data_IF_091469595044
#
_entry.id   IF_091469595044
#
_cell.length_a   1.000
_cell.length_b   1.000
_cell.length_c   1.000
_cell.angle_alpha   90.00
_cell.angle_beta   90.00
_cell.angle_gamma   90.00
#
_symmetry.space_group_name_H-M   'P 1'
#
loop_
_entity.id
_entity.type
_entity.pdbx_description
1 polymer ?
#
# COMPACT_ATOMS: atom_id res chain seq x y z
N UNK A 1 -90.87 -57.29 16.07
CA UNK A 1 -90.16 -56.73 15.56
C UNK A 1 -89.20 -56.48 16.52
N UNK A 2 -87.46 -56.20 15.96
CA UNK A 2 -86.25 -56.22 16.18
C UNK A 2 -85.29 -57.53 16.52
N UNK A 3 -85.08 -58.39 15.68
CA UNK A 3 -84.46 -58.71 15.36
C UNK A 3 -82.82 -59.17 13.82
N UNK A 4 -83.19 -57.84 13.52
CA UNK A 4 -82.46 -57.70 12.38
C UNK A 4 -81.53 -55.87 12.74
N UNK A 5 -80.38 -56.13 13.37
CA UNK A 5 -79.78 -54.47 13.46
C UNK A 5 -78.09 -55.11 14.07
N UNK A 6 -78.10 -56.20 15.05
CA UNK A 6 -76.64 -56.43 15.86
C UNK A 6 -75.78 -57.01 15.12
N UNK A 7 -75.63 -57.49 13.96
CA UNK A 7 -74.49 -58.16 13.27
C UNK A 7 -73.85 -57.44 11.99
N UNK A 8 -74.18 -56.29 11.97
CA UNK A 8 -73.59 -54.83 10.83
C UNK A 8 -72.54 -53.98 11.54
N UNK A 9 -72.83 -54.14 12.73
CA UNK A 9 -71.89 -52.46 13.30
C UNK A 9 -70.88 -53.28 14.40
N UNK A 10 -70.58 -54.47 13.93
CA UNK A 10 -69.12 -55.15 14.86
C UNK A 10 -68.80 -55.47 14.06
N UNK A 11 -68.83 -55.79 12.68
CA UNK A 11 -67.40 -55.90 11.48
C UNK A 11 -67.33 -54.43 10.92
N UNK A 12 -68.14 -53.07 11.04
CA UNK A 12 -67.41 -51.93 10.85
C UNK A 12 -66.78 -51.31 11.94
N UNK A 13 -66.80 -51.59 13.12
CA UNK A 13 -66.24 -51.32 14.55
C UNK A 13 -64.59 -51.87 14.25
N UNK A 14 -64.46 -53.25 14.13
CA UNK A 14 -63.23 -53.59 13.67
C UNK A 14 -62.65 -53.03 12.72
N UNK A 15 -63.12 -53.04 11.43
CA UNK A 15 -62.47 -52.30 10.32
C UNK A 15 -61.51 -51.02 10.62
N UNK A 16 -62.36 -50.43 11.44
CA UNK A 16 -61.94 -48.71 11.90
C UNK A 16 -60.90 -49.06 13.22
N UNK A 17 -60.93 -49.88 13.54
CA UNK A 17 -59.98 -49.85 15.05
C UNK A 17 -59.01 -50.43 14.28
N UNK A 18 -58.55 -51.33 13.37
CA UNK A 18 -57.36 -51.66 12.91
C UNK A 18 -56.94 -50.67 11.34
N UNK A 19 -57.86 -49.61 11.00
CA UNK A 19 -57.25 -48.89 10.31
C UNK A 19 -56.70 -48.07 10.99
N UNK A 20 -57.20 -47.28 12.52
CA UNK A 20 -57.08 -46.12 13.08
C UNK A 20 -55.33 -46.89 14.04
N UNK A 21 -55.59 -47.98 14.44
CA UNK A 21 -54.05 -48.57 15.00
C UNK A 21 -53.25 -48.86 13.79
N UNK A 22 -53.51 -48.83 12.42
CA UNK A 22 -51.85 -48.74 11.34
C UNK A 22 -51.94 -47.23 11.50
N UNK A 23 -52.80 -46.25 11.33
CA UNK A 23 -52.55 -45.30 11.11
C UNK A 23 -51.46 -44.09 11.97
N UNK A 24 -51.83 -44.74 13.15
CA UNK A 24 -51.15 -44.66 14.56
C UNK A 24 -49.75 -45.07 14.43
N UNK A 25 -49.25 -45.87 13.93
CA UNK A 25 -48.41 -46.71 13.68
C UNK A 25 -47.35 -46.14 13.23
N UNK A 26 -48.14 -45.47 11.59
CA UNK A 26 -47.21 -44.93 10.52
C UNK A 26 -47.02 -43.79 10.90
N UNK A 27 -47.60 -43.08 11.82
CA UNK A 27 -47.46 -41.86 12.30
C UNK A 27 -46.32 -41.93 13.22
N UNK A 28 -46.39 -42.76 14.17
CA UNK A 28 -45.26 -42.40 15.45
C UNK A 28 -44.48 -43.30 14.74
N UNK A 29 -43.84 -43.72 13.48
CA UNK A 29 -43.17 -44.07 12.68
C UNK A 29 -42.71 -42.95 11.84
N UNK A 30 -43.54 -41.83 10.95
CA UNK A 30 -43.20 -40.84 10.43
C UNK A 30 -42.07 -39.67 11.77
N UNK A 31 -43.05 -39.91 12.93
CA UNK A 31 -42.38 -39.03 13.69
C UNK A 31 -40.91 -39.53 14.25
N UNK A 32 -40.95 -40.53 14.83
CA UNK A 32 -39.68 -41.45 15.32
C UNK A 32 -38.75 -41.19 13.77
N UNK A 33 -39.08 -40.62 12.39
CA UNK A 33 -38.10 -40.65 11.47
C UNK A 33 -37.51 -39.56 11.45
N UNK A 34 -38.40 -38.63 11.87
CA UNK A 34 -38.60 -36.89 12.03
C UNK A 34 -37.66 -36.37 13.61
N UNK A 35 -37.80 -37.14 14.19
CA UNK A 35 -37.03 -36.93 15.17
C UNK A 35 -35.30 -37.31 15.21
N UNK A 36 -35.85 -38.60 14.24
CA UNK A 36 -34.06 -39.01 14.03
C UNK A 36 -33.67 -37.82 13.00
N UNK A 37 -34.07 -37.42 12.21
CA UNK A 37 -33.43 -36.47 10.89
C UNK A 37 -32.97 -35.32 11.95
N UNK A 38 -34.13 -34.91 12.49
CA UNK A 38 -33.89 -33.52 13.54
C UNK A 38 -32.35 -34.05 14.44
N UNK A 39 -32.40 -35.12 14.96
CA UNK A 39 -30.86 -35.46 15.81
C UNK A 39 -29.91 -35.15 15.39
N UNK A 40 -29.84 -35.68 13.44
CA UNK A 40 -29.26 -35.66 12.87
C UNK A 40 -28.63 -34.25 12.77
N UNK A 41 -29.50 -33.43 11.91
CA UNK A 41 -29.35 -31.85 11.92
C UNK A 41 -28.74 -31.28 12.80
N UNK A 42 -29.21 -31.68 14.26
CA UNK A 42 -28.48 -31.02 15.07
C UNK A 42 -27.02 -31.57 16.07
N UNK A 43 -26.99 -33.05 15.06
CA UNK A 43 -25.49 -33.11 15.51
C UNK A 43 -24.68 -32.68 14.48
N UNK A 44 -25.39 -32.29 13.16
CA UNK A 44 -24.16 -31.44 11.75
C UNK A 44 -24.16 -30.37 12.63
N UNK A 45 -25.33 -29.67 12.55
CA UNK A 45 -25.33 -28.38 13.33
C UNK A 45 -24.24 -27.84 14.74
N UNK A 46 -24.14 -28.79 15.43
CA UNK A 46 -23.21 -29.04 16.53
C UNK A 46 -22.07 -29.18 16.37
N UNK A 47 -21.79 -30.24 15.20
CA UNK A 47 -20.45 -30.41 14.34
C UNK A 47 -19.86 -29.33 13.54
N UNK A 48 -20.87 -28.39 13.18
CA UNK A 48 -20.32 -27.32 11.99
C UNK A 48 -20.20 -26.03 13.05
N UNK A 49 -20.43 -26.00 14.38
CA UNK A 49 -20.40 -25.12 15.74
C UNK A 49 -19.23 -25.01 16.20
N UNK A 50 -19.06 -26.50 16.72
CA UNK A 50 -17.40 -26.86 16.39
C UNK A 50 -16.35 -26.59 15.53
N UNK A 51 -16.66 -27.53 14.52
CA UNK A 51 -16.00 -26.53 13.10
C UNK A 51 -15.67 -25.23 13.12
N UNK A 52 -16.39 -24.51 13.58
CA UNK A 52 -16.71 -23.44 13.56
C UNK A 52 -15.56 -22.05 14.78
N UNK A 53 -15.93 -23.00 16.12
CA UNK A 53 -15.03 -22.38 17.34
C UNK A 53 -13.42 -23.48 17.07
N UNK A 54 -13.45 -24.15 16.37
CA UNK A 54 -12.11 -25.10 16.03
C UNK A 54 -11.58 -23.98 15.06
N UNK A 55 -12.38 -23.68 14.08
CA UNK A 55 -12.32 -22.42 12.95
C UNK A 55 -11.67 -20.92 13.31
N UNK A 56 -12.68 -20.34 14.53
CA UNK A 56 -12.00 -19.53 15.30
C UNK A 56 -10.94 -19.89 16.25
N UNK A 57 -10.06 -20.84 16.41
CA UNK A 57 -9.08 -20.47 16.93
C UNK A 57 -7.41 -21.35 16.23
N UNK A 58 -8.35 -21.40 14.66
CA UNK A 58 -6.84 -21.73 13.47
C UNK A 58 -7.42 -20.13 12.70
N UNK A 59 -6.49 -18.97 13.11
CA UNK A 59 -5.53 -17.65 12.36
C UNK A 59 -6.47 -17.00 11.83
N UNK A 60 -7.44 -16.43 12.50
CA UNK A 60 -7.46 -14.75 12.55
C UNK A 60 -6.18 -14.10 13.19
N UNK A 61 -5.12 -13.55 12.34
CA UNK A 61 -4.19 -12.46 13.50
C UNK A 61 -4.89 -11.83 14.63
N UNK A 62 -4.35 -12.42 15.57
CA UNK A 62 -5.16 -11.60 16.80
C UNK A 62 -4.46 -9.97 16.64
N UNK A 63 -5.92 -9.15 16.92
CA UNK A 63 -5.69 -8.04 16.87
C UNK A 63 -5.05 -7.07 17.72
N UNK A 64 -4.66 -7.81 18.49
CA UNK A 64 -3.36 -7.35 19.61
C UNK A 64 -1.96 -7.79 18.72
N UNK A 65 -2.13 -8.55 18.62
CA UNK A 65 -1.00 -9.17 17.29
C UNK A 65 -0.49 -8.48 16.29
N UNK A 66 -1.90 -8.24 15.33
CA UNK A 66 -1.49 -6.55 14.55
C UNK A 66 -1.60 -5.74 15.15
N UNK A 67 -1.94 -5.09 16.35
CA UNK A 67 -1.40 -3.86 16.78
C UNK A 67 -0.45 -3.57 17.31
N UNK A 68 -0.12 -5.33 17.81
CA UNK A 68 1.92 -5.26 18.24
C UNK A 68 2.81 -4.90 16.99
N UNK A 69 2.53 -5.65 16.05
CA UNK A 69 3.11 -5.58 14.83
C UNK A 69 2.93 -4.41 13.74
N UNK A 70 1.76 -3.28 14.04
CA UNK A 70 1.51 -2.14 13.58
C UNK A 70 1.83 -0.80 14.58
N UNK A 71 1.67 -1.05 15.81
CA UNK A 71 2.00 -0.25 17.14
C UNK A 71 2.88 -0.35 17.46
N UNK A 72 3.76 -0.95 17.71
CA UNK A 72 4.98 -1.15 18.97
C UNK A 72 6.05 -1.20 18.18
N UNK A 73 5.86 -1.43 16.85
CA UNK A 73 7.27 -0.60 16.33
C UNK A 73 7.21 0.86 16.02
N UNK A 74 5.79 0.97 15.74
CA UNK A 74 6.03 2.55 15.47
C UNK A 74 5.40 3.14 16.69
N UNK A 75 5.89 3.09 17.85
CA UNK A 75 5.83 3.95 19.16
C UNK A 75 7.36 4.37 19.26
N UNK A 76 6.67 6.02 18.98
CA UNK A 76 7.80 7.44 19.55
C UNK A 76 8.88 6.75 20.15
N UNK A 77 9.92 7.45 19.35
CA UNK A 77 11.05 8.49 20.01
C UNK A 77 11.25 9.31 18.67
N UNK A 78 10.15 10.70 19.35
CA UNK A 78 9.90 12.32 19.72
C UNK A 78 11.46 12.63 19.41
N UNK A 79 12.27 12.93 18.79
CA UNK A 79 13.25 13.22 18.81
C UNK A 79 12.76 15.37 18.25
N UNK A 80 13.38 15.81 19.17
CA UNK A 80 12.75 17.33 18.63
C UNK A 80 14.14 17.82 17.79
N UNK A 81 14.03 17.66 16.66
CA UNK A 81 14.43 18.08 15.15
C UNK A 81 16.05 18.13 15.83
N UNK A 82 16.37 16.88 15.63
CA UNK A 82 18.14 16.25 15.59
C UNK A 82 18.91 16.99 14.73
N UNK A 83 19.95 17.47 15.47
CA UNK A 83 20.93 18.10 15.23
C UNK A 83 21.62 17.05 14.06
N UNK A 84 21.86 17.17 12.67
CA UNK A 84 22.76 16.22 11.77
C UNK A 84 24.06 16.17 12.16
N UNK A 85 24.80 15.02 12.64
CA UNK A 85 25.42 15.28 13.10
C UNK A 85 26.21 14.41 11.38
N UNK A 86 27.36 15.32 10.99
CA UNK A 86 28.09 14.82 9.84
C UNK A 86 29.11 13.41 10.40
N UNK A 87 29.13 12.43 10.13
CA UNK A 87 30.41 11.51 10.51
C UNK A 87 31.26 11.40 9.09
N UNK A 88 32.44 10.76 9.44
CA UNK A 88 33.40 10.38 8.36
C UNK A 88 33.14 8.97 8.11
N UNK A 89 33.05 8.75 6.33
CA UNK A 89 32.43 7.73 6.14
C UNK A 89 33.73 6.66 6.02
N UNK A 90 32.95 5.76 6.26
CA UNK A 90 33.70 4.47 6.77
C UNK A 90 33.31 3.60 5.21
N UNK A 91 34.83 2.35 5.15
CA UNK A 91 34.75 1.58 3.89
C UNK A 91 33.76 0.65 3.53
N UNK A 92 33.19 0.36 2.58
CA UNK A 92 31.92 -0.30 2.23
C UNK A 92 32.29 -2.08 2.70
N UNK A 93 33.69 -2.21 2.42
CA UNK A 93 34.50 -3.49 2.75
C UNK A 93 34.19 -3.74 4.42
N UNK A 94 34.00 -2.38 5.00
CA UNK A 94 33.97 -2.86 6.58
C UNK A 94 32.73 -3.31 7.01
N UNK A 95 32.14 -2.62 6.34
CA UNK A 95 30.32 -3.18 7.09
C UNK A 95 29.61 -2.62 5.75
N UNK A 96 28.20 -2.74 5.13
CA UNK A 96 27.39 -1.61 4.65
C UNK A 96 26.71 -1.04 5.23
N UNK A 97 26.67 -1.10 7.08
CA UNK A 97 25.89 -0.58 7.60
C UNK A 97 24.34 -0.68 7.60
N UNK A 98 23.72 -1.69 7.17
CA UNK A 98 22.58 -1.97 6.46
C UNK A 98 22.04 -2.23 7.98
N UNK A 99 20.68 -1.87 7.87
CA UNK A 99 19.44 -2.73 8.90
C UNK A 99 19.20 -4.31 8.55
N UNK A 100 18.94 -4.32 10.08
CA UNK A 100 19.29 -5.76 10.51
C UNK A 100 18.22 -6.39 9.08
N UNK A 101 17.06 -5.94 8.77
CA UNK A 101 16.06 -6.90 7.99
C UNK A 101 16.96 -6.68 6.32
N UNK A 102 17.51 -6.70 5.89
CA UNK A 102 18.33 -6.19 4.78
C UNK A 102 18.70 -7.67 4.24
N UNK A 103 18.08 -8.28 3.10
CA UNK A 103 18.51 -9.64 2.63
C UNK A 103 20.22 -9.45 2.86
N UNK A 104 21.20 -10.31 2.70
CA UNK A 104 22.31 -10.47 2.21
C UNK A 104 22.61 -10.14 1.17
N UNK A 105 22.11 -10.20 -0.02
CA UNK A 105 22.06 -10.11 -1.68
C UNK A 105 21.84 -8.21 -1.91
N UNK A 106 20.60 -7.66 -0.83
CA UNK A 106 20.33 -6.33 -0.75
C UNK A 106 18.77 -6.68 -0.99
N UNK A 107 18.29 -5.61 -0.85
CA UNK A 107 16.88 -4.95 -0.86
C UNK A 107 16.38 -5.90 0.53
N UNK A 108 14.97 -5.21 0.53
CA UNK A 108 14.21 -5.53 1.83
C UNK A 108 13.74 -6.77 1.95
N UNK A 109 13.84 -7.56 3.31
CA UNK A 109 13.63 -9.24 2.94
C UNK A 109 12.10 -8.97 3.92
N UNK A 110 10.62 -9.18 3.08
CA UNK A 110 10.06 -10.01 4.46
C UNK A 110 10.09 -11.16 5.40
N UNK A 111 9.94 -10.60 6.78
CA UNK A 111 10.56 -11.97 7.04
C UNK A 111 9.28 -12.31 8.08
N UNK A 112 7.64 -12.21 8.02
CA UNK A 112 6.47 -12.66 8.23
C UNK A 112 6.26 -13.57 7.51
N UNK A 113 6.90 -14.96 7.94
CA UNK A 113 6.30 -16.06 7.01
C UNK A 113 4.83 -16.78 6.60
N UNK A 114 3.91 -16.28 8.06
CA UNK A 114 2.79 -16.65 7.91
C UNK A 114 2.00 -15.87 7.22
N UNK A 115 2.57 -14.14 6.94
CA UNK A 115 1.74 -13.64 5.90
C UNK A 115 2.15 -13.31 4.74
N UNK A 116 3.36 -13.82 4.10
CA UNK A 116 3.93 -14.51 3.27
C UNK A 116 3.03 -16.02 2.33
N UNK A 117 3.20 -16.90 3.05
CA UNK A 117 1.95 -18.12 3.03
C UNK A 117 0.69 -17.97 2.84
N UNK A 118 0.12 -16.98 3.49
CA UNK A 118 -1.35 -16.72 3.31
C UNK A 118 -1.28 -15.75 1.82
N UNK A 119 -0.65 -14.90 1.68
CA UNK A 119 -0.79 -14.17 0.64
C UNK A 119 -0.21 -14.59 -0.74
N UNK A 120 0.66 -15.58 -0.72
CA UNK A 120 0.60 -16.47 -1.40
C UNK A 120 -0.36 -17.45 -2.13
N UNK A 121 -1.00 -18.16 -1.04
CA UNK A 121 -2.29 -19.27 -1.56
C UNK A 121 -3.07 -17.98 -2.24
N UNK A 122 -3.30 -16.84 -2.10
CA UNK A 122 -4.37 -15.78 -2.42
C UNK A 122 -4.02 -15.22 -4.07
N UNK A 123 -2.55 -14.74 -3.97
CA UNK A 123 -2.28 -14.99 -5.13
C UNK A 123 -2.19 -16.13 -6.58
N UNK A 124 -2.13 -17.31 -6.04
CA UNK A 124 -2.42 -18.36 -6.83
C UNK A 124 -3.78 -18.70 -7.23
N UNK A 125 -4.44 -18.49 -6.18
CA UNK A 125 -6.40 -18.31 -6.30
C UNK A 125 -6.31 -17.42 -7.40
N UNK A 126 -6.11 -16.08 -7.16
CA UNK A 126 -6.35 -15.21 -8.50
C UNK A 126 -5.40 -15.11 -9.97
N UNK A 127 -4.38 -16.34 -10.22
CA UNK A 127 -3.60 -16.67 -11.27
C UNK A 127 -4.58 -17.82 -11.74
N UNK A 128 -4.82 -18.63 -10.92
CA UNK A 128 -5.69 -19.75 -11.70
C UNK A 128 -6.87 -19.62 -11.85
N UNK A 129 -8.20 -18.52 -11.57
CA UNK A 129 -8.90 -17.83 -12.06
C UNK A 129 -8.99 -17.09 -13.43
N UNK A 130 -7.42 -16.62 -13.60
CA UNK A 130 -7.21 -16.05 -14.82
C UNK A 130 -6.90 -16.51 -15.58
N UNK A 131 -7.17 -17.86 -15.70
CA UNK A 131 -6.69 -18.79 -16.98
C UNK A 131 -5.56 -18.91 -17.63
N UNK A 132 -4.48 -18.92 -16.98
CA UNK A 132 -2.80 -19.56 -17.57
C UNK A 132 -2.42 -18.30 -18.34
N UNK A 133 -2.90 -17.09 -18.58
CA UNK A 133 -2.20 -16.58 -19.91
C UNK A 133 -1.52 -15.33 -19.18
N UNK A 134 -1.70 -15.18 -17.24
CA UNK A 134 -0.83 -14.33 -16.90
C UNK A 134 0.99 -14.30 -16.38
N UNK A 135 0.92 -15.60 -16.83
CA UNK A 135 2.47 -15.51 -16.68
C UNK A 135 2.97 -14.79 -17.99
N UNK A 136 2.61 -15.08 -19.33
CA UNK A 136 2.44 -14.67 -20.85
C UNK A 136 2.66 -12.77 -20.96
N UNK A 137 1.90 -12.22 -20.58
CA UNK A 137 1.59 -10.81 -20.55
C UNK A 137 1.21 -10.14 -19.41
N UNK A 138 2.20 -9.08 -19.40
CA UNK A 138 1.74 -7.64 -18.51
C UNK A 138 0.29 -7.41 -18.05
N UNK A 139 0.26 -7.36 -16.42
CA UNK A 139 -0.93 -6.68 -16.20
C UNK A 139 -1.08 -5.61 -15.64
N UNK A 140 -2.10 -4.47 -15.73
CA UNK A 140 -1.72 -3.43 -14.39
C UNK A 140 -2.52 -3.80 -13.12
N UNK A 141 -2.19 -3.86 -12.20
CA UNK A 141 -2.43 -4.53 -10.77
C UNK A 141 -3.87 -3.79 -10.54
N UNK A 142 -4.53 -2.46 -10.59
CA UNK A 142 -5.13 -1.82 -10.64
C UNK A 142 -6.45 -2.54 -11.38
N UNK A 143 -6.17 -3.13 -12.21
CA UNK A 143 -7.58 -4.35 -12.94
C UNK A 143 -7.84 -5.51 -12.28
N UNK A 144 -7.11 -6.13 -11.39
CA UNK A 144 -7.05 -6.84 -10.15
C UNK A 144 -8.09 -6.95 -9.24
N UNK A 145 -9.10 -7.64 -9.32
CA UNK A 145 -9.67 -7.51 -8.20
C UNK A 145 -9.17 -8.71 -7.08
N UNK A 146 -8.71 -7.53 -5.87
CA UNK A 146 -7.86 -8.77 -4.51
C UNK A 146 -8.70 -8.49 -3.45
N UNK A 147 -9.14 -9.74 -2.06
CA UNK A 147 -9.71 -9.79 -1.31
C UNK A 147 -8.82 -9.09 -0.36
N UNK A 148 -10.18 -8.49 0.60
CA UNK A 148 -9.64 -7.45 1.93
C UNK A 148 -8.82 -8.11 2.57
N UNK A 149 -7.79 -9.26 2.71
CA UNK A 149 -7.29 -9.82 3.73
C UNK A 149 -5.41 -9.40 3.07
N UNK A 150 -5.50 -8.80 1.94
CA UNK A 150 -4.00 -8.45 1.56
C UNK A 150 -3.80 -6.96 1.76
N UNK A 151 -5.09 -5.88 2.28
CA UNK A 151 -4.95 -4.67 2.07
C UNK A 151 -4.90 -4.52 3.41
N UNK A 152 -4.30 -2.98 3.82
CA UNK A 152 -3.80 -2.71 5.25
C UNK A 152 -4.97 -1.55 5.61
N UNK A 153 -5.44 -1.08 6.84
CA UNK A 153 -6.71 -0.15 6.97
C UNK A 153 -6.29 1.31 6.66
N UNK A 154 -5.78 1.23 5.74
CA UNK A 154 -4.99 3.18 5.35
C UNK A 154 -5.63 2.81 3.74
N UNK A 155 -6.23 3.99 3.03
CA UNK A 155 -6.06 4.68 2.05
C UNK A 155 -4.75 4.78 1.33
N UNK A 156 -4.34 4.86 0.32
CA UNK A 156 -3.34 5.42 -0.51
C UNK A 156 -2.73 7.02 -0.15
N UNK A 157 -4.06 7.84 0.00
CA UNK A 157 -3.39 9.18 0.33
C UNK A 157 -2.70 8.76 1.62
N UNK A 158 -3.13 8.70 2.84
CA UNK A 158 -2.78 8.46 3.81
C UNK A 158 -1.29 7.70 4.13
N UNK A 159 -0.97 6.34 3.16
CA UNK A 159 0.08 5.80 3.01
C UNK A 159 1.14 6.57 1.76
N UNK A 160 1.06 7.37 0.82
CA UNK A 160 1.39 8.37 0.16
C UNK A 160 2.34 9.50 1.07
N UNK A 161 1.91 9.86 2.37
CA UNK A 161 2.68 10.57 3.48
C UNK A 161 3.28 9.75 4.00
N UNK A 162 4.08 8.41 3.75
CA UNK A 162 5.13 8.03 4.98
C UNK A 162 6.07 7.85 3.93
N UNK A 163 6.64 8.44 2.94
CA UNK A 163 7.63 9.25 2.42
C UNK A 163 7.85 10.05 2.69
N UNK A 164 7.26 10.92 3.52
CA UNK A 164 7.96 12.27 3.11
C UNK A 164 7.54 12.60 5.19
N UNK A 165 7.55 11.10 5.52
CA UNK A 165 8.20 11.70 7.18
C UNK A 165 9.31 12.14 7.50
N UNK A 166 10.45 12.16 6.72
CA UNK A 166 11.31 12.86 6.96
C UNK A 166 11.49 14.28 6.74
N UNK A 167 10.50 14.40 6.35
CA UNK A 167 10.65 16.51 5.82
C UNK A 167 10.91 17.23 6.75
N UNK A 168 10.16 17.02 8.05
CA UNK A 168 10.98 18.19 8.97
C UNK A 168 11.99 17.48 9.64
N UNK A 169 13.00 17.15 9.23
CA UNK A 169 14.21 16.64 9.60
C UNK A 169 15.46 17.39 8.53
N UNK A 170 15.33 16.61 7.27
CA UNK A 170 16.02 17.41 6.23
C UNK A 170 15.17 18.60 5.07
N UNK A 171 14.17 18.43 5.07
CA UNK A 171 13.59 20.02 4.64
C UNK A 171 13.73 21.10 5.19
N UNK A 172 14.23 20.88 6.80
CA UNK A 172 14.14 22.21 7.02
C UNK A 172 15.75 22.47 7.08
N UNK A 173 16.05 21.93 7.20
CA UNK A 173 18.06 21.71 7.17
C UNK A 173 18.02 22.19 5.50
N UNK A 174 17.19 22.03 4.51
CA UNK A 174 17.64 22.40 3.47
C UNK A 174 17.26 23.52 2.97
N UNK A 175 15.99 24.57 3.87
CA UNK A 175 15.38 25.18 3.60
C UNK A 175 16.53 26.61 4.68
N UNK A 176 17.15 25.93 5.39
CA UNK A 176 17.90 26.77 6.24
C UNK A 176 19.34 26.88 5.54
N UNK A 177 19.85 26.03 4.12
CA UNK A 177 20.81 25.78 3.76
C UNK A 177 21.12 26.83 3.08
N UNK A 178 22.41 27.92 3.12
CA UNK A 178 22.76 28.89 2.03
C UNK A 178 23.81 28.33 0.93
N UNK A 179 24.06 27.82 0.75
CA UNK A 179 25.02 26.75 -0.35
C UNK A 179 23.93 25.81 -1.09
N UNK A 180 23.17 26.15 -2.25
CA UNK A 180 22.72 25.09 -3.16
C UNK A 180 23.78 23.76 -3.45
N UNK A 181 24.23 23.37 -2.88
CA UNK A 181 25.12 22.26 -3.26
C UNK A 181 24.55 21.52 -1.64
N UNK A 182 24.75 21.87 -0.58
CA UNK A 182 24.15 21.62 0.39
C UNK A 182 22.75 21.57 0.74
N UNK A 183 21.93 22.08 -0.08
CA UNK A 183 20.47 21.99 0.17
C UNK A 183 19.94 20.45 -0.80
N UNK A 184 20.75 21.06 -2.06
CA UNK A 184 20.49 19.67 -2.67
C UNK A 184 20.87 18.30 -1.98
N UNK A 185 21.90 17.76 -1.55
CA UNK A 185 22.19 17.29 -0.51
C UNK A 185 21.20 16.86 0.55
N UNK A 186 20.66 17.63 1.09
CA UNK A 186 19.70 17.69 1.97
C UNK A 186 18.20 16.80 1.41
N UNK A 187 18.22 17.56 0.49
CA UNK A 187 16.67 17.03 -0.51
C UNK A 187 16.89 15.24 -1.02
N UNK A 188 18.15 15.15 -1.24
CA UNK A 188 18.44 13.43 -1.64
C UNK A 188 18.24 13.33 -0.36
N UNK A 189 18.67 13.50 0.73
CA UNK A 189 19.10 12.89 2.03
C UNK A 189 16.75 12.34 2.34
N UNK A 190 16.71 13.27 2.46
CA UNK A 190 14.89 13.32 2.23
C UNK A 190 14.39 12.48 1.25
N UNK A 191 14.14 12.11 0.50
CA UNK A 191 13.90 11.43 -0.66
C UNK A 191 14.58 9.82 -0.59
N UNK A 192 15.75 9.95 -0.25
CA UNK A 192 16.38 8.52 -0.40
C UNK A 192 15.52 7.64 1.35
N UNK A 193 15.95 8.49 2.12
CA UNK A 193 15.53 8.35 3.59
C UNK A 193 14.04 7.80 3.61
N UNK A 194 13.46 8.99 2.92
CA UNK A 194 11.61 8.23 2.99
C UNK A 194 11.65 6.83 2.11
N UNK A 195 12.28 6.57 1.43
CA UNK A 195 12.04 5.29 0.34
C UNK A 195 11.50 4.15 1.29
N UNK A 196 12.43 3.71 2.40
CA UNK A 196 12.18 2.69 3.24
C UNK A 196 10.94 2.60 4.48
N UNK A 197 9.93 3.34 4.65
CA UNK A 197 9.13 4.31 5.24
C UNK A 197 7.87 3.39 3.97
N UNK A 198 8.37 3.31 2.23
CA UNK A 198 7.06 3.13 1.34
C UNK A 198 7.54 1.36 1.43
N UNK A 199 7.99 0.87 2.36
CA UNK A 199 7.61 -1.00 1.54
C UNK A 199 6.97 -0.84 3.12
N UNK A 200 5.78 -2.05 2.64
CA UNK A 200 4.81 -2.57 3.46
C UNK A 200 4.51 -3.99 3.15
N UNK A 201 4.20 -4.78 3.87
CA UNK A 201 3.72 -6.10 3.65
C UNK A 201 2.40 -6.21 3.67
N UNK A 202 1.34 -5.07 3.38
CA UNK A 202 0.11 -5.07 2.83
C UNK A 202 -0.26 -4.25 2.26
N UNK A 203 -1.21 -3.97 0.71
CA UNK A 203 -1.63 -3.40 0.13
C UNK A 203 -2.49 -1.99 0.62
N UNK A 204 -2.44 -0.80 0.42
CA UNK A 204 -3.75 0.16 1.35
C UNK A 204 -4.61 0.43 -0.30
N UNK A 205 -5.65 0.33 0.35
CA UNK A 205 -6.80 0.98 -0.13
C UNK A 205 -6.60 1.75 -1.36
N UNK A 206 -7.08 1.30 -2.71
CA UNK A 206 -7.51 2.85 -3.96
C UNK A 206 -8.25 3.49 -3.39
N UNK A 207 -8.09 4.73 -3.22
CA UNK A 207 -9.10 6.25 -2.80
C UNK A 207 -9.84 6.21 -3.92
N UNK A 208 -11.02 6.69 -3.19
CA UNK A 208 -12.84 6.87 -3.88
C UNK A 208 -12.01 8.70 -4.51
N UNK A 209 -12.35 8.79 -6.07
CA UNK A 209 -12.63 10.33 -6.36
C UNK A 209 -12.72 11.44 -4.97
N UNK A 210 -12.44 12.20 -5.01
CA UNK A 210 -12.44 13.59 -4.10
C UNK A 210 -12.33 13.33 -2.53
N UNK A 211 -12.04 12.06 -2.30
CA UNK A 211 -11.42 11.55 -1.01
C UNK A 211 -10.29 12.09 -0.54
N UNK A 212 -10.16 12.34 0.67
CA UNK A 212 -9.50 13.43 1.07
C UNK A 212 -8.30 13.06 2.02
N UNK A 213 -7.18 13.34 2.48
CA UNK A 213 -6.33 13.11 3.90
C UNK A 213 -5.99 14.19 4.93
N UNK A 214 -6.39 14.62 5.86
CA UNK A 214 -5.46 15.82 6.75
C UNK A 214 -4.58 15.24 7.50
N UNK A 215 -3.26 15.99 7.80
CA UNK A 215 -2.59 15.05 9.27
C UNK A 215 -1.46 16.48 9.11
N UNK A 216 -1.14 16.32 10.27
CA UNK A 216 0.21 17.44 10.65
C UNK A 216 1.01 16.43 11.44
N UNK A 217 2.84 16.90 11.01
CA UNK A 217 4.09 16.63 11.74
C UNK A 217 4.23 17.40 13.42
N UNK A 218 4.84 16.90 14.04
CA UNK A 218 5.18 16.76 15.64
C UNK A 218 5.13 18.34 15.35
N UNK A 219 6.38 18.99 13.98
CA UNK A 219 6.74 20.59 14.23
C UNK A 219 5.66 21.46 13.79
N UNK A 220 4.16 21.16 13.71
CA UNK A 220 3.30 22.08 13.48
C UNK A 220 3.59 21.73 11.30
N UNK A 221 4.67 20.80 11.10
CA UNK A 221 3.92 21.13 9.39
C UNK A 221 2.60 20.19 8.89
N UNK A 222 1.82 21.11 8.10
CA UNK A 222 0.41 20.45 7.61
C UNK A 222 0.62 19.67 6.70
N UNK A 223 -0.36 18.83 6.37
CA UNK A 223 -0.31 17.84 5.11
C UNK A 223 -1.72 17.64 4.62
N UNK A 224 -1.84 17.72 3.66
CA UNK A 224 -3.21 17.51 2.45
C UNK A 224 -2.61 16.64 1.70
N UNK A 225 -4.21 15.76 1.74
CA UNK A 225 -4.21 15.01 0.17
C UNK A 225 -5.57 14.84 -0.18
N UNK A 226 -5.20 14.86 -1.62
CA UNK A 226 -7.14 14.46 -2.22
C UNK A 226 -6.32 13.52 -3.45
N UNK A 227 -8.02 12.56 -3.54
CA UNK A 227 -7.76 12.13 -4.73
C UNK A 227 -8.77 12.82 -5.89
N UNK A 228 -8.02 13.34 -6.83
CA UNK A 228 -8.85 14.52 -7.98
C UNK A 228 -8.65 13.54 -9.18
N UNK A 229 -8.47 12.23 -9.21
CA UNK A 229 -8.62 11.90 -10.71
C UNK A 229 -8.69 10.26 -10.31
N UNK A 230 -9.64 9.13 -10.98
CA UNK A 230 -9.67 7.92 -10.52
C UNK A 230 -9.32 7.02 -11.26
N UNK A 231 -9.57 7.59 -13.39
CA UNK A 231 -8.99 6.82 -14.40
C UNK A 231 -7.99 7.56 -15.03
N UNK A 232 -7.19 7.59 -14.68
CA UNK A 232 -6.11 7.07 -14.08
C UNK A 232 -6.03 8.03 -12.62
N UNK A 233 -5.78 6.55 -11.74
CA UNK A 233 -5.62 7.23 -10.59
C UNK A 233 -4.77 8.54 -10.00
N UNK A 234 -4.87 9.45 -9.97
CA UNK A 234 -4.34 10.49 -9.61
C UNK A 234 -4.39 11.19 -8.06
N UNK A 235 -3.66 11.11 -7.24
CA UNK A 235 -3.66 12.23 -5.87
C UNK A 235 -2.59 13.09 -6.02
N UNK A 236 -3.02 14.09 -5.65
CA UNK A 236 -2.39 15.67 -5.30
C UNK A 236 -2.13 15.26 -3.83
N UNK A 237 -1.00 16.08 -3.51
CA UNK A 237 -0.40 16.13 -1.85
C UNK A 237 0.25 17.53 -1.88
N UNK A 238 0.06 18.33 -0.63
CA UNK A 238 0.61 19.52 -0.54
C UNK A 238 1.26 19.51 1.20
N UNK A 239 2.32 19.37 1.66
CA UNK A 239 2.95 19.77 2.81
C UNK A 239 3.38 21.13 3.12
N UNK A 240 3.00 22.00 3.90
CA UNK A 240 3.24 23.17 4.17
C UNK A 240 4.08 23.00 5.61
N UNK A 241 5.05 23.69 5.56
CA UNK A 241 5.89 23.88 6.90
C UNK A 241 5.21 25.12 7.39
N UNK A 242 5.25 25.01 9.08
CA UNK A 242 4.42 25.78 9.83
C UNK A 242 4.93 27.51 9.51
N UNK A 243 6.23 27.75 9.71
CA UNK A 243 6.82 29.22 9.42
C UNK A 243 6.81 29.84 7.86
N UNK A 244 6.77 28.75 6.74
CA UNK A 244 6.54 28.64 5.62
C UNK A 244 8.02 28.56 4.78
N UNK A 245 8.73 27.89 5.49
CA UNK A 245 10.49 27.99 5.08
C UNK A 245 10.20 26.88 4.04
N UNK A 246 9.58 26.25 3.63
CA UNK A 246 9.35 25.15 2.45
C UNK A 246 7.92 24.81 2.22
N UNK A 247 7.59 24.37 1.11
CA UNK A 247 6.02 23.66 0.22
C UNK A 247 6.76 22.63 -0.36
N UNK A 248 6.36 21.82 -0.13
CA UNK A 248 6.40 20.54 -0.90
C UNK A 248 4.71 19.62 -1.58
N UNK A 249 5.03 19.86 -2.86
CA UNK A 249 3.85 19.78 -3.43
C UNK A 249 3.63 18.57 -4.90
N UNK A 250 2.84 18.02 -5.08
CA UNK A 250 2.75 17.43 -6.47
C UNK A 250 2.15 16.45 -6.62
N UNK A 251 2.22 15.00 -7.79
CA UNK A 251 1.23 14.26 -7.70
C UNK A 251 1.73 12.69 -7.66
N UNK A 252 1.23 12.03 -6.77
CA UNK A 252 1.06 10.65 -6.86
C UNK A 252 0.69 9.72 -8.05
N UNK A 253 0.56 9.40 -8.92
CA UNK A 253 0.51 8.03 -9.57
C UNK A 253 0.88 7.03 -9.64
N UNK A 254 0.63 6.05 -8.50
CA UNK A 254 1.81 4.68 -8.52
C UNK A 254 1.08 3.91 -9.93
N UNK A 255 1.69 3.40 -10.84
CA UNK A 255 1.25 2.65 -12.08
C UNK A 255 2.54 1.32 -11.63
N UNK A 256 1.68 0.02 -11.73
CA UNK A 256 2.26 -1.10 -11.39
C UNK A 256 1.57 -2.30 -12.07
N UNK A 257 2.68 -3.22 -12.60
CA UNK A 257 2.25 -3.98 -13.45
C UNK A 257 2.91 -5.36 -12.48
N UNK A 258 1.82 -6.69 -12.91
CA UNK A 258 2.62 -7.53 -12.50
C UNK A 258 2.51 -8.72 -13.30
N UNK A 259 3.94 -9.21 -13.04
CA UNK A 259 4.66 -10.44 -14.00
C UNK A 259 4.22 -11.63 -13.63
N UNK A 260 3.38 -11.84 -13.14
CA UNK A 260 3.09 -13.79 -12.80
C UNK A 260 4.36 -13.92 -11.26
N UNK A 261 5.31 -13.90 -10.91
CA UNK A 261 6.16 -13.81 -10.10
C UNK A 261 7.08 -12.49 -9.44
N UNK A 262 6.62 -11.59 -10.02
CA UNK A 262 7.03 -10.20 -9.52
C UNK A 262 5.79 -8.81 -9.56
N UNK A 263 5.91 -7.71 -9.28
CA UNK A 263 5.18 -6.94 -9.30
C UNK A 263 6.27 -5.35 -9.12
N UNK A 264 6.37 -4.99 -10.41
CA UNK A 264 7.22 -3.23 -10.84
C UNK A 264 5.96 -2.58 -10.16
N UNK A 265 6.52 -0.75 -9.70
CA UNK A 265 5.51 0.07 -9.68
C UNK A 265 6.27 1.23 -9.56
N UNK A 266 6.34 2.07 -9.99
CA UNK A 266 6.21 3.30 -10.04
C UNK A 266 5.62 4.73 -9.60
N UNK A 267 5.74 5.68 -9.02
CA UNK A 267 4.83 6.68 -8.69
C UNK A 267 5.00 7.58 -9.99
N UNK A 268 4.39 7.47 -10.52
CA UNK A 268 4.54 9.01 -12.14
C UNK A 268 4.34 10.49 -11.49
N UNK A 269 5.08 11.17 -11.91
CA UNK A 269 4.83 12.49 -11.41
C UNK A 269 5.70 12.70 -10.75
N UNK A 270 6.81 14.24 -10.87
CA UNK A 270 7.35 15.26 -10.52
C UNK A 270 6.93 15.33 -8.62
N UNK A 271 7.99 15.60 -7.73
CA UNK A 271 7.81 16.38 -6.51
C UNK A 271 8.25 17.44 -6.14
N UNK A 272 8.15 18.27 -5.82
CA UNK A 272 8.58 20.16 -6.38
C UNK A 272 8.28 20.30 -4.79
N UNK A 273 9.69 20.73 -4.71
CA UNK A 273 10.01 21.70 -3.02
C UNK A 273 10.06 23.04 -3.43
N UNK A 274 9.41 24.06 -3.04
CA UNK A 274 9.67 25.51 -3.26
C UNK A 274 10.19 25.93 -1.26
N UNK A 275 11.30 26.84 -1.65
CA UNK A 275 11.94 27.69 -0.33
C UNK A 275 11.84 28.84 -0.13
N UNK A 276 11.51 28.90 1.29
CA UNK A 276 10.83 30.37 1.36
C UNK A 276 11.97 31.61 0.64
N UNK A 277 13.41 31.61 0.14
CA UNK A 277 14.32 31.71 -0.56
C UNK A 277 14.09 32.40 -1.72
N UNK A 278 12.78 31.52 -2.76
CA UNK A 278 12.89 31.76 -3.95
C UNK A 278 13.64 30.00 -4.71
N UNK A 279 14.31 29.88 -3.78
CA UNK A 279 14.61 28.33 -4.17
C UNK A 279 13.87 27.31 -4.49
N UNK A 280 14.14 26.15 -5.91
CA UNK A 280 13.38 25.22 -6.07
C UNK A 280 13.93 24.02 -6.29
N UNK A 281 13.52 23.55 -6.31
CA UNK A 281 14.23 21.32 -5.98
C UNK A 281 12.79 20.59 -6.71
N UNK A 282 13.41 20.01 -7.73
CA UNK A 282 12.07 18.47 -8.45
C UNK A 282 12.95 17.93 -8.48
N UNK A 283 12.32 16.80 -8.17
CA UNK A 283 12.90 14.99 -8.41
C UNK A 283 11.97 14.03 -8.16
N UNK A 284 12.30 13.11 -9.22
CA UNK A 284 10.90 12.13 -9.24
C UNK A 284 11.65 10.68 -8.75
N UNK A 285 10.80 9.75 -8.44
CA UNK A 285 11.11 8.41 -7.70
C UNK A 285 11.21 7.65 -8.31
N UNK A 286 12.42 6.40 -7.57
CA UNK A 286 12.68 5.33 -8.35
C UNK A 286 11.75 4.22 -8.97
N UNK A 287 12.03 3.01 -9.71
CA UNK A 287 11.49 2.20 -9.74
C UNK A 287 11.34 1.08 -8.35
N UNK A 288 10.18 0.82 -8.00
CA UNK A 288 9.87 -0.39 -6.99
C UNK A 288 9.79 -1.62 -7.85
N UNK A 289 10.42 -2.80 -7.36
CA UNK A 289 10.07 -3.84 -7.70
C UNK A 289 9.87 -5.11 -6.22
N UNK A 290 8.97 -5.53 -6.32
CA UNK A 290 8.80 -6.32 -5.05
C UNK A 290 8.76 -8.17 -6.32
N UNK A 291 9.95 -8.86 -5.52
CA UNK A 291 10.24 -10.24 -6.05
C UNK A 291 9.52 -11.59 -4.70
N UNK A 292 9.48 -12.48 -5.47
CA UNK A 292 9.44 -13.31 -4.31
C UNK A 292 7.57 -13.81 -4.40
N UNK A 293 6.63 -13.26 -5.55
CA UNK A 293 5.58 -12.84 -5.10
C UNK A 293 4.70 -14.80 -4.76
N UNK A 294 5.55 -15.79 -5.42
CA UNK A 294 4.77 -17.00 -5.77
C UNK A 294 5.94 -17.97 -4.84
N UNK A 295 6.89 -18.08 -5.11
CA UNK A 295 8.06 -18.71 -4.56
C UNK A 295 9.46 -17.68 -3.93
N UNK A 296 10.44 -18.41 -3.46
CA UNK A 296 11.48 -17.62 -3.08
C UNK A 296 11.30 -16.65 -1.77
N UNK A 297 12.45 -16.04 -1.68
CA UNK A 297 12.54 -14.77 -0.52
C UNK A 297 11.72 -13.96 -1.16
N UNK A 298 10.57 -13.24 -0.48
CA UNK A 298 10.05 -12.16 -1.02
C UNK A 298 10.82 -10.54 -0.41
N UNK A 299 11.26 -10.03 -1.64
CA UNK A 299 11.99 -9.20 -0.97
C UNK A 299 11.62 -7.54 -2.38
N UNK A 300 11.74 -6.37 -1.72
CA UNK A 300 11.37 -4.80 -2.44
C UNK A 300 12.70 -5.08 -2.57
N UNK A 301 12.71 -4.13 -3.51
CA UNK A 301 14.36 -3.59 -4.42
C UNK A 301 13.90 -2.19 -4.80
N UNK A 302 14.76 -1.34 -5.15
CA UNK A 302 14.70 -0.19 -5.82
C UNK A 302 15.79 0.14 -7.07
N UNK A 303 15.13 0.04 -8.04
CA UNK A 303 15.76 -0.07 -9.66
C UNK A 303 15.61 1.63 -10.51
N UNK A 304 16.09 1.70 -11.41
CA UNK A 304 16.12 2.78 -12.64
C UNK A 304 16.39 3.77 -11.95
N UNK A 305 16.57 5.06 -12.24
CA UNK A 305 17.06 6.21 -11.77
C UNK A 305 15.79 7.36 -11.10
N UNK A 306 16.89 7.75 -10.55
CA UNK A 306 15.81 9.58 -9.52
C UNK A 306 16.08 10.22 -10.33
N UNK A 307 16.01 11.14 -11.17
CA UNK A 307 16.81 12.64 -11.17
C UNK A 307 16.02 13.58 -10.23
N UNK A 308 17.47 14.39 -9.62
CA UNK A 308 17.18 15.70 -8.81
C UNK A 308 17.54 17.00 -9.72
N UNK A 309 16.79 17.79 -9.50
CA UNK A 309 16.79 19.49 -10.81
C UNK A 309 16.42 20.57 -9.99
N UNK A 310 17.53 21.17 -9.90
CA UNK A 310 17.76 22.86 -9.64
C UNK A 310 18.42 23.85 -10.54
N UNK A 311 17.34 24.13 -11.40
CA UNK A 311 17.20 25.24 -12.14
C UNK A 311 17.54 26.11 -12.18
N UNK A 312 17.12 26.80 -10.87
CA UNK A 312 18.11 28.47 -10.66
C UNK A 312 19.62 28.22 -10.31
N UNK A 313 20.06 26.94 -9.31
CA UNK A 313 21.73 27.26 -9.73
C UNK A 313 22.58 26.47 -10.86
N UNK A 314 21.70 25.98 -11.51
CA UNK A 314 21.99 24.69 -12.56
C UNK A 314 23.07 23.46 -12.09
N UNK A 315 22.06 22.95 -10.84
CA UNK A 315 22.54 21.72 -10.45
C UNK A 315 21.60 20.74 -10.61
N UNK A 316 22.08 19.45 -10.89
CA UNK A 316 21.18 18.10 -11.27
C UNK A 316 21.81 17.31 -10.44
N UNK A 317 21.46 16.09 -10.28
CA UNK A 317 21.71 15.05 -9.62
C UNK A 317 21.16 13.68 -10.30
N UNK A 318 21.33 12.73 -10.92
CA UNK A 318 20.80 11.17 -11.40
C UNK A 318 21.04 10.21 -10.61
N UNK A 319 20.52 9.77 -9.50
CA UNK A 319 20.84 8.37 -8.71
C UNK A 319 20.47 7.84 -9.70
N UNK A 320 21.14 6.25 -9.74
CA UNK A 320 21.21 5.17 -10.33
C UNK A 320 21.18 3.84 -9.28
N UNK A 321 19.72 3.73 -9.02
CA UNK A 321 19.58 2.07 -7.52
C UNK A 321 19.99 0.97 -8.71
N UNK A 322 20.38 0.20 -7.59
CA UNK A 322 20.63 -1.34 -8.14
C UNK A 322 21.14 -1.22 -9.49
N UNK A 323 22.37 -0.30 -9.87
CA UNK A 323 23.51 -0.23 -11.37
C UNK A 323 23.55 -2.09 -11.26
N UNK A 324 23.55 -1.74 -13.06
CA UNK A 324 24.02 -3.43 -13.48
C UNK A 324 25.77 -3.18 -13.47
N UNK A 325 25.85 -4.16 -12.76
CA UNK A 325 27.37 -4.33 -12.08
C UNK A 325 28.02 -4.33 -13.54
N UNK A 326 27.73 -4.70 -14.84
CA UNK A 326 28.49 -4.88 -16.27
C UNK A 326 28.27 -3.31 -16.84
N UNK A 327 27.81 -2.04 -16.39
CA UNK A 327 27.58 -1.27 -17.21
C UNK A 327 29.00 -0.15 -16.93
N UNK A 328 29.28 -0.13 -15.54
CA UNK A 328 30.19 0.97 -14.90
C UNK A 328 31.44 0.18 -15.21
N UNK A 329 31.70 -0.72 -15.57
CA UNK A 329 33.09 -1.41 -15.98
C UNK A 329 32.79 -2.69 -17.09
N UNK A 330 33.53 -2.65 -18.46
CA UNK A 330 33.71 -3.67 -18.94
C UNK A 330 34.90 -4.25 -19.14
N UNK A 331 35.39 -4.49 -17.89
CA UNK A 331 36.75 -5.24 -17.25
C UNK A 331 36.05 -6.71 -16.71
N UNK A 332 36.21 -7.61 -18.12
CA UNK A 332 36.01 -8.72 -17.63
C UNK A 332 37.41 -9.60 -16.76
N UNK A 333 37.43 -8.93 -15.71
CA UNK A 333 38.51 -9.49 -14.73
C UNK A 333 37.99 -9.16 -13.20
N UNK A 334 36.81 -8.47 -13.02
CA UNK A 334 36.40 -7.96 -11.44
C UNK A 334 36.26 -9.46 -11.29
N UNK A 335 36.42 -10.39 -10.09
CA UNK A 335 35.44 -11.40 -9.44
C UNK A 335 34.88 -10.40 -8.13
N UNK A 336 33.56 -11.28 -8.20
CA UNK A 336 33.00 -11.58 -7.34
C UNK A 336 31.77 -10.95 -6.22
N UNK A 337 32.30 -9.50 -6.33
CA UNK A 337 31.83 -8.93 -5.11
C UNK A 337 30.79 -7.68 -5.81
N UNK A 338 29.46 -8.47 -6.13
CA UNK A 338 28.48 -7.27 -6.95
C UNK A 338 27.79 -6.75 -5.64
N UNK A 339 28.13 -5.49 -5.56
CA UNK A 339 27.22 -4.47 -4.25
C UNK A 339 26.02 -5.00 -4.16
N UNK A 340 25.25 -4.59 -3.33
CA UNK A 340 23.92 -5.36 -2.68
C UNK A 340 22.90 -4.65 -3.64
N UNK A 341 21.80 -5.37 -3.93
CA UNK A 341 21.02 -4.49 -4.74
C UNK A 341 20.20 -3.14 -4.25
N UNK A 342 20.45 -3.22 -3.17
CA UNK A 342 20.02 -1.79 -2.02
C UNK A 342 21.36 -0.82 -2.65
N UNK A 343 22.12 -0.86 -3.04
CA UNK A 343 22.94 0.11 -3.39
C UNK A 343 22.54 1.30 -4.52
N UNK A 344 22.88 2.43 -4.23
CA UNK A 344 22.56 3.21 -5.03
C UNK A 344 23.84 4.08 -5.34
N UNK A 345 23.74 4.92 -6.04
CA UNK A 345 25.45 6.21 -6.70
C UNK A 345 24.84 6.78 -7.57
N UNK A 346 24.99 8.17 -7.75
CA UNK A 346 25.10 9.30 -8.70
C UNK A 346 26.09 10.38 -8.50
N UNK A 347 25.63 11.42 -8.83
CA UNK A 347 26.69 12.62 -8.64
C UNK A 347 26.14 13.72 -8.83
N UNK A 348 26.23 14.89 -7.91
CA UNK A 348 25.69 16.42 -7.86
C UNK A 348 26.41 17.10 -9.31
N UNK A 349 25.72 17.56 -10.13
CA UNK A 349 26.77 18.00 -11.45
C UNK A 349 26.06 19.17 -11.55
N UNK A 350 27.32 20.37 -11.78
CA UNK A 350 26.68 21.61 -12.13
C UNK A 350 26.89 22.26 -13.75
N UNK A 351 25.50 22.00 -14.53
CA UNK A 351 25.24 22.03 -15.64
C UNK A 351 25.95 23.07 -16.56
N UNK A 352 26.84 23.00 -18.22
CA UNK A 352 27.75 23.41 -18.75
C UNK A 352 26.92 25.00 -18.88
N UNK A 353 27.65 26.32 -18.84
CA UNK A 353 27.07 27.25 -19.57
C UNK A 353 27.55 27.77 -20.41
N UNK A 354 27.89 28.76 -21.27
CA UNK A 354 28.67 29.14 -22.50
C UNK A 354 29.99 29.52 -22.06
N UNK A 355 30.47 29.69 -20.74
CA UNK A 355 31.54 29.87 -20.35
C UNK A 355 32.32 28.93 -19.59
N UNK A 356 31.61 27.92 -18.76
CA UNK A 356 32.18 26.87 -18.20
C UNK A 356 31.00 25.45 -18.21
N UNK A 357 32.50 24.62 -18.50
CA UNK A 357 31.81 23.01 -18.85
C UNK A 357 31.20 22.81 -17.54
N UNK A 358 30.41 21.41 -17.81
CA UNK A 358 29.95 20.55 -17.16
C UNK A 358 30.95 20.11 -16.15
N UNK A 359 30.76 20.64 -14.89
CA UNK A 359 31.46 19.88 -13.67
C UNK A 359 31.43 18.66 -12.60
N UNK A 360 31.36 18.23 -12.26
CA UNK A 360 31.13 17.13 -10.85
C UNK A 360 31.41 17.80 -9.55
N UNK A 361 30.64 18.18 -8.99
CA UNK A 361 30.62 18.71 -7.62
C UNK A 361 30.52 17.86 -6.16
N UNK A 362 30.32 16.52 -6.46
CA UNK A 362 29.96 15.97 -5.22
C UNK A 362 29.50 14.19 -5.78
N UNK A 363 30.01 13.33 -5.27
CA UNK A 363 29.60 12.10 -5.81
C UNK A 363 28.95 11.37 -4.55
N UNK A 364 28.00 10.94 -4.50
CA UNK A 364 26.67 10.22 -3.84
C UNK A 364 26.16 9.18 -4.02
N UNK A 365 26.55 7.97 -2.51
CA UNK A 365 26.44 6.64 -3.15
C UNK A 365 26.35 6.12 -1.49
N UNK A 366 25.36 5.07 -1.58
CA UNK A 366 25.08 4.72 -0.21
C UNK A 366 24.31 3.15 -0.67
N UNK A 367 23.34 2.87 0.73
CA UNK A 367 22.40 1.91 0.43
C UNK A 367 20.97 2.70 1.25
N UNK A 368 20.07 2.53 0.41
CA UNK A 368 18.25 2.97 0.80
C UNK A 368 18.19 2.23 2.21
N UNK A 369 19.22 0.77 2.70
CA UNK A 369 18.64 0.10 3.45
C UNK A 369 19.71 0.34 4.84
N UNK A 370 20.58 1.44 4.29
CA UNK A 370 21.67 1.50 5.41
C UNK A 370 22.12 3.35 5.10
N UNK A 371 23.08 3.66 4.58
CA UNK A 371 23.37 5.42 4.91
C UNK A 371 23.61 5.57 3.47
N UNK A 372 23.53 6.58 3.31
CA UNK A 372 23.76 7.84 2.22
C UNK A 372 25.10 8.22 2.45
N UNK A 373 26.03 8.68 1.86
CA UNK A 373 27.16 9.48 1.55
C UNK A 373 27.00 10.12 0.52
N UNK A 374 27.97 11.31 1.19
CA UNK A 374 28.41 12.45 0.00
C UNK A 374 30.15 12.77 -0.01
N UNK A 375 30.43 12.08 -0.82
CA UNK A 375 32.32 11.85 -0.80
C UNK A 375 32.59 11.31 0.41
N UNK A 376 33.59 12.04 0.93
CA UNK A 376 33.96 11.06 2.63
C UNK A 376 32.73 11.19 3.68
N UNK A 377 31.23 12.14 3.82
CA UNK A 377 30.77 12.46 4.70
C UNK A 377 29.41 11.69 4.46
N UNK A 378 29.11 10.90 5.38
CA UNK A 378 27.55 10.13 6.11
C UNK A 378 27.11 11.57 6.40
N UNK A 379 25.90 11.62 5.58
CA UNK A 379 24.98 12.21 6.46
C UNK A 379 23.42 11.84 6.98
N UNK A 380 23.72 10.48 6.61
CA UNK A 380 22.39 9.69 7.19
C UNK A 380 22.73 8.24 7.35
N UNK A 381 22.38 7.71 8.51
CA UNK A 381 22.43 6.28 8.34
C UNK A 381 20.80 5.79 9.51
N UNK A 382 20.37 4.79 8.67
CA UNK A 382 19.19 3.97 9.50
C UNK A 382 19.84 3.57 10.71
N UNK A 383 20.86 3.00 11.41
CA UNK A 383 21.30 1.83 12.20
C UNK A 383 21.76 3.89 13.63
N UNK A 384 21.90 4.62 13.02
CA UNK A 384 22.19 5.74 13.69
C UNK A 384 21.03 6.32 15.09
N UNK A 385 19.70 6.05 14.36
CA UNK A 385 18.45 6.06 15.58
C UNK A 385 17.49 6.96 14.79
N UNK A 386 17.62 7.53 14.17
CA UNK A 386 16.84 8.19 12.98
C UNK A 386 15.48 7.52 12.86
N UNK A 387 14.76 8.33 13.48
CA UNK A 387 13.26 7.70 13.21
C UNK A 387 12.45 8.54 12.34
N UNK A 388 11.56 7.90 11.43
CA UNK A 388 10.20 9.13 10.31
C UNK A 388 9.57 9.71 11.32
N UNK A 389 9.34 10.62 11.39
CA UNK A 389 8.61 11.73 12.00
C UNK A 389 7.11 10.97 11.75
N UNK A 390 6.55 10.92 13.21
CA UNK A 390 4.96 10.98 12.85
C UNK A 390 4.52 11.67 12.30
N UNK A 391 3.12 11.17 11.36
CA UNK A 391 2.20 11.85 11.62
C UNK A 391 1.41 11.92 12.48
N UNK A 392 0.35 12.74 12.85
CA UNK A 392 -0.69 13.01 13.48
C UNK A 392 -2.09 13.36 12.90
N UNK A 393 -3.14 12.60 13.07
CA UNK A 393 -4.13 12.76 12.42
C UNK A 393 -4.29 13.71 13.22
N UNK A 394 -5.53 14.61 12.15
CA UNK A 394 -6.52 15.51 12.92
C UNK A 394 -7.61 15.16 13.14
N UNK A 395 -8.19 15.60 14.69
CA UNK A 395 -9.70 15.17 15.40
C UNK A 395 -10.57 15.77 14.74
N UNK A 396 -10.77 16.80 13.69
CA UNK A 396 -11.60 17.63 13.01
C UNK A 396 -11.04 17.14 11.64
N UNK A 397 -12.26 16.64 10.91
CA UNK A 397 -11.58 16.21 9.42
C UNK A 397 -12.78 16.31 8.35
N UNK A 398 -12.57 16.66 7.48
CA UNK A 398 -13.79 16.86 6.32
C UNK A 398 -14.26 15.76 6.01
N UNK A 399 -15.69 16.01 5.95
CA UNK A 399 -16.90 14.16 5.41
C UNK A 399 -16.23 13.77 4.33
N UNK A 400 -15.34 14.19 3.91
CA UNK A 400 -14.41 13.16 2.42
C UNK A 400 -13.29 12.36 3.12
N UNK A 401 -12.98 12.95 4.00
CA UNK A 401 -11.46 12.24 4.45
C UNK A 401 -11.59 11.12 4.69
N UNK A 402 -10.76 9.92 4.66
CA UNK A 402 -10.47 8.58 4.42
C UNK A 402 -10.78 7.78 6.08
N UNK A 403 -10.62 8.91 7.14
CA UNK A 403 -10.95 8.34 8.26
C UNK A 403 -12.65 7.67 8.48
N UNK A 404 -13.09 8.72 7.55
CA UNK A 404 -14.72 8.36 7.61
C UNK A 404 -14.99 7.31 6.52
N UNK A 405 -14.28 6.63 5.77
CA UNK A 405 -14.38 5.41 5.08
C UNK A 405 -14.63 3.82 6.22
N UNK A 406 -15.88 3.73 5.83
CA UNK A 406 -16.61 2.65 6.78
C UNK A 406 -15.32 0.84 6.55
N UNK A 407 -15.27 1.07 4.98
CA UNK A 407 -14.26 -0.02 4.65
C UNK A 407 -13.08 -0.04 5.27
N UNK A 408 -12.59 0.60 5.52
CA UNK A 408 -11.17 1.24 6.51
C UNK A 408 -11.61 0.66 7.74
N UNK A 409 -12.50 1.40 8.23
CA UNK A 409 -12.89 1.38 9.86
C UNK A 409 -13.11 -0.20 10.39
N UNK A 410 -13.92 -0.79 9.14
CA UNK A 410 -14.46 -2.62 9.78
C UNK A 410 -13.01 -3.26 9.69
N UNK A 411 -11.96 -2.86 8.70
CA UNK A 411 -10.52 -3.36 8.47
C UNK A 411 -9.83 -3.16 9.66
N UNK A 412 -9.80 -2.30 10.40
CA UNK A 412 -8.98 -1.55 11.73
C UNK A 412 -9.98 -2.33 12.66
N UNK A 413 -11.15 -2.92 12.95
CA UNK A 413 -11.29 -3.27 13.85
C UNK A 413 -11.14 -5.38 13.44
N UNK A 414 -10.79 -5.07 12.43
CA UNK A 414 -10.69 -6.79 12.30
C UNK A 414 -11.70 -7.95 11.40
N UNK A 415 -12.80 -7.04 10.82
CA UNK A 415 -14.27 -7.27 10.40
C UNK A 415 -14.13 -7.45 9.11
N UNK A 416 -13.00 -8.71 8.41
CA UNK A 416 -13.05 -8.57 7.43
C UNK A 416 -14.08 -8.81 6.19
N UNK A 417 -15.13 -9.55 6.48
CA UNK A 417 -16.28 -9.82 5.80
C UNK A 417 -17.20 -8.41 5.92
N UNK A 418 -17.02 -7.41 6.97
CA UNK A 418 -17.90 -6.31 6.59
C UNK A 418 -17.05 -5.48 6.12
N UNK A 419 -16.15 -5.39 6.25
CA UNK A 419 -14.87 -4.23 5.38
C UNK A 419 -15.00 -4.74 3.66
N UNK A 420 -15.22 -6.13 3.68
CA UNK A 420 -15.36 -6.53 1.96
C UNK A 420 -16.73 -5.80 1.33
N UNK A 421 -17.62 -5.75 2.31
CA UNK A 421 -19.06 -5.53 1.77
C UNK A 421 -19.23 -3.93 1.83
N UNK A 422 -18.49 -3.45 2.74
CA UNK A 422 -18.66 -1.58 2.57
C UNK A 422 -17.77 -1.36 1.36
N UNK A 423 -16.22 -2.26 0.94
CA UNK A 423 -15.56 -1.71 0.10
C UNK A 423 -16.53 -1.88 -1.29
N UNK A 424 -17.17 -3.31 -1.46
CA UNK A 424 -17.55 -3.44 -2.69
C UNK A 424 -18.92 -2.39 -2.96
N UNK A 425 -19.42 -2.07 -1.93
CA UNK A 425 -20.35 -1.17 -1.64
C UNK A 425 -20.12 0.21 -2.36
N UNK A 426 -19.20 0.78 -1.61
CA UNK A 426 -18.45 1.50 -2.32
C UNK A 426 -17.69 2.01 -3.59
N UNK A 427 -17.33 1.09 -4.36
CA UNK A 427 -17.25 0.78 -5.25
C UNK A 427 -18.01 0.63 -6.14
N UNK A 428 -19.34 0.18 -6.14
CA UNK A 428 -21.05 0.34 -6.64
C UNK A 428 -20.89 1.75 -6.78
N UNK A 429 -20.99 2.67 -5.48
CA UNK A 429 -21.55 3.88 -5.68
C UNK A 429 -20.33 4.47 -6.53
N UNK A 430 -19.47 4.53 -6.72
CA UNK A 430 -18.16 5.20 -7.59
C UNK A 430 -18.30 4.90 -9.21
N UNK A 431 -18.59 3.67 -8.99
CA UNK A 431 -18.92 3.51 -11.27
C UNK A 431 -20.57 4.29 -11.51
N UNK A 432 -21.43 3.50 -10.47
CA UNK A 432 -22.90 4.95 -10.40
C UNK A 432 -22.76 5.78 -10.74
N UNK A 433 -21.77 6.94 -9.62
CA UNK A 433 -21.78 8.12 -9.93
C UNK A 433 -21.00 8.20 -11.49
N UNK A 434 -19.73 7.77 -11.33
CA UNK A 434 -18.98 7.95 -13.24
C UNK A 434 -19.96 7.85 -14.22
N UNK A 435 -20.83 7.11 -14.15
CA UNK A 435 -21.91 6.61 -15.24
C UNK A 435 -22.45 7.99 -15.51
N UNK A 436 -22.70 8.73 -14.05
CA UNK A 436 -23.60 9.61 -14.36
C UNK A 436 -23.20 11.04 -14.85
N UNK A 437 -21.80 10.75 -14.23
CA UNK A 437 -21.27 12.12 -15.01
C UNK A 437 -20.75 12.13 -16.22
N UNK A 438 -20.71 11.12 -16.72
CA UNK A 438 -20.39 10.61 -18.21
C UNK A 438 -21.44 11.13 -19.00
N UNK A 439 -22.90 10.71 -18.59
CA UNK A 439 -24.03 10.76 -19.45
C UNK A 439 -24.47 12.77 -19.19
N UNK A 440 -24.18 13.06 -18.13
CA UNK A 440 -23.89 15.04 -17.72
C UNK A 440 -22.79 16.07 -18.82
N UNK A 441 -21.88 15.26 -18.92
CA UNK A 441 -21.12 15.65 -19.94
C UNK A 441 -21.31 15.45 -21.30
N UNK A 442 -21.74 14.16 -21.74
CA UNK A 442 -22.53 14.35 -23.19
C UNK A 442 -23.15 15.13 -23.31
N UNK A 443 -24.61 15.20 -22.41
CA UNK A 443 -25.83 16.15 -22.51
C UNK A 443 -25.36 17.53 -22.77
N UNK A 444 -24.14 18.19 -21.73
CA UNK A 444 -23.48 19.35 -22.09
C UNK A 444 -23.00 19.55 -23.35
N UNK A 445 -22.18 18.44 -23.91
CA UNK A 445 -21.54 18.59 -25.26
C UNK A 445 -22.46 19.00 -26.15
N UNK A 446 -23.63 18.21 -26.26
CA UNK A 446 -24.63 18.14 -27.40
C UNK A 446 -25.25 19.35 -27.20
N UNK A 447 -25.76 19.81 -25.94
CA UNK A 447 -26.08 21.50 -26.15
C UNK A 447 -25.32 23.18 -26.29
N UNK A 448 -24.38 22.71 -26.09
CA UNK A 448 -23.43 23.40 -26.40
C UNK A 448 -23.01 23.79 -28.24
N UNK A 449 -23.10 22.28 -28.88
CA UNK A 449 -23.06 22.49 -30.37
C UNK A 449 -24.26 22.83 -30.41
N UNK A 450 -25.50 22.42 -30.33
CA UNK A 450 -26.74 22.69 -30.91
C UNK A 450 -26.72 24.55 -30.70
N UNK A 451 -26.75 25.07 -29.45
CA UNK A 451 -26.48 26.49 -29.17
C UNK A 451 -25.34 27.35 -30.40
N UNK A 452 -24.27 26.73 -30.71
CA UNK A 452 -23.41 26.76 -31.78
C UNK A 452 -23.96 26.81 -32.84
N UNK A 453 -24.98 25.90 -33.46
CA UNK A 453 -25.52 25.44 -34.86
C UNK A 453 -26.62 26.68 -34.94
N UNK A 454 -27.26 27.20 -33.63
CA UNK A 454 -28.22 27.92 -33.87
C UNK A 454 -27.69 29.74 -33.59
N UNK A 455 -26.51 29.96 -33.60
CA UNK A 455 -25.86 31.50 -33.82
C UNK A 455 -25.23 31.37 -35.11
N UNK A 456 -24.92 30.21 -36.18
CA UNK A 456 -25.34 30.73 -37.44
C UNK A 456 -26.08 30.64 -38.13
#
# INVERSE_FOLDING_TARGET
MSKVSKKTSTKYTKKKKETKTKSKSKSKKKEKKTKKTKKKEIKETNKLVLNVEEARQVNAPDLDEIKSFVYKDIVIRSSPVAQISLKKKKKFKDDWDRVHYAHPNGGWLYRNKSIIKRQRKIVWEIIKNMAGNIFKNERDLSTITMPVTIFEPRSYLHRLVDIFQFAPIFLRQAALAKDPIERMKFVICFAVAGIHNTVAQAKPFNPILGETFQGTFVDGTKIYCEQICHHPPISAFEIIEKNDLYHLHGKGQFKSTFKGYSVSGRSEGDVTIDFSDGGRIVFSTPMLHLKGIIFGDRIVEYTSTAPFRDESNNLYCELTFNPDPRGWIKSVFTSSNSNPTDYFHGEIMKKATKNQKEEKICEVNGSWLGRIDFDDLTYFSLNDGWHPVTVYECDEVLPSDCKNRQDLNQLKLGNLKESGKEKHKLEVLQRKDAKLRKKATKKSKKNQKQKKKSKK
#
